data_IF_168464140131
#
_entry.id   IF_168464140131
#
_cell.length_a   1.000
_cell.length_b   1.000
_cell.length_c   1.000
_cell.angle_alpha   90.00
_cell.angle_beta   90.00
_cell.angle_gamma   90.00
#
_symmetry.space_group_name_H-M   'P 1'
#
loop_
_entity.id
_entity.type
_entity.pdbx_description
1 polymer ?
#
# COMPACT_ATOMS: atom_id res chain seq x y z
N UNK A 1 -0.56 -70.09 -47.14
CA UNK A 1 -0.30 -69.08 -47.92
C UNK A 1 -1.05 -68.00 -46.86
N UNK A 2 -0.79 -66.89 -46.33
CA UNK A 2 -1.26 -65.85 -45.78
C UNK A 2 0.22 -65.33 -45.06
N UNK A 3 0.60 -63.90 -45.83
CA UNK A 3 1.63 -63.44 -45.22
C UNK A 3 0.84 -62.46 -44.42
N UNK A 4 0.97 -62.18 -43.21
CA UNK A 4 0.68 -60.79 -42.38
C UNK A 4 1.63 -60.11 -42.69
N UNK A 5 1.01 -58.54 -43.21
CA UNK A 5 1.40 -57.51 -43.82
C UNK A 5 1.71 -56.58 -42.48
N UNK A 6 2.61 -56.32 -42.32
CA UNK A 6 3.39 -55.05 -41.32
C UNK A 6 2.16 -53.81 -40.86
N UNK A 7 1.77 -53.85 -39.21
CA UNK A 7 1.36 -52.63 -39.20
C UNK A 7 1.83 -51.82 -38.26
N UNK A 8 3.91 -51.50 -38.38
CA UNK A 8 4.52 -50.83 -37.69
C UNK A 8 4.92 -49.31 -38.32
N UNK A 9 3.89 -48.99 -39.74
CA UNK A 9 4.54 -48.02 -40.33
C UNK A 9 3.64 -47.05 -39.95
N UNK A 10 2.43 -46.81 -39.65
CA UNK A 10 1.55 -45.59 -39.34
C UNK A 10 1.79 -45.21 -38.19
N UNK A 11 2.57 -45.68 -36.90
CA UNK A 11 2.71 -44.80 -35.55
C UNK A 11 3.96 -43.88 -35.75
N UNK A 12 5.01 -44.26 -36.37
CA UNK A 12 6.44 -43.77 -36.30
C UNK A 12 6.04 -41.96 -37.53
N UNK A 13 5.18 -42.25 -37.78
CA UNK A 13 5.00 -40.34 -38.75
C UNK A 13 4.11 -39.73 -37.84
N UNK A 14 3.35 -40.00 -37.17
CA UNK A 14 2.47 -38.92 -36.12
C UNK A 14 3.66 -38.67 -34.38
N UNK A 15 4.50 -39.41 -34.66
CA UNK A 15 5.49 -39.41 -33.61
C UNK A 15 6.91 -38.47 -33.97
N UNK A 16 6.81 -38.31 -34.69
CA UNK A 16 7.76 -36.91 -35.27
C UNK A 16 6.85 -35.65 -35.70
N UNK A 17 5.99 -35.71 -35.87
CA UNK A 17 4.80 -34.28 -35.96
C UNK A 17 4.67 -33.49 -34.44
N UNK A 18 4.29 -34.30 -33.32
CA UNK A 18 4.35 -33.69 -32.45
C UNK A 18 5.99 -33.13 -31.29
N UNK A 19 6.78 -33.83 -32.12
CA UNK A 19 8.14 -32.65 -31.90
C UNK A 19 8.78 -31.31 -31.65
N UNK A 20 7.58 -31.07 -33.24
CA UNK A 20 7.95 -29.97 -33.72
C UNK A 20 6.51 -28.76 -33.53
N UNK A 21 5.12 -28.92 -33.10
CA UNK A 21 4.27 -28.38 -33.09
C UNK A 21 4.10 -28.01 -31.81
N UNK A 22 4.36 -28.58 -30.85
CA UNK A 22 3.91 -28.12 -29.54
C UNK A 22 5.26 -27.15 -28.78
N UNK A 23 6.72 -26.96 -29.38
CA UNK A 23 7.06 -26.00 -28.57
C UNK A 23 6.76 -24.37 -29.40
N UNK A 24 6.46 -25.00 -30.70
CA UNK A 24 5.38 -23.59 -30.99
C UNK A 24 4.83 -22.63 -30.55
N UNK A 25 3.86 -23.54 -29.78
CA UNK A 25 2.31 -23.11 -29.65
C UNK A 25 2.43 -22.50 -27.95
N UNK A 26 3.93 -23.02 -27.00
CA UNK A 26 4.05 -22.39 -25.39
C UNK A 26 5.02 -21.30 -25.79
N UNK A 27 5.48 -20.90 -26.74
CA UNK A 27 6.08 -19.64 -27.56
C UNK A 27 5.46 -18.82 -28.18
N UNK A 28 4.07 -19.12 -28.55
CA UNK A 28 3.23 -18.53 -29.18
C UNK A 28 2.16 -17.89 -27.88
N UNK A 29 2.07 -18.34 -27.01
CA UNK A 29 1.28 -17.84 -25.95
C UNK A 29 1.77 -16.88 -25.15
N UNK A 30 3.20 -17.10 -24.79
CA UNK A 30 4.04 -16.29 -24.26
C UNK A 30 4.61 -14.90 -24.70
N UNK A 31 4.38 -14.96 -26.02
CA UNK A 31 4.46 -13.64 -27.05
C UNK A 31 3.30 -12.69 -27.05
N UNK A 32 1.81 -13.53 -27.00
CA UNK A 32 0.96 -13.31 -26.37
C UNK A 32 0.91 -12.19 -25.39
N UNK A 33 0.90 -13.07 -24.30
CA UNK A 33 1.35 -12.12 -22.88
C UNK A 33 2.13 -10.86 -22.96
N UNK A 34 3.26 -10.74 -23.53
CA UNK A 34 4.16 -9.89 -23.97
C UNK A 34 3.84 -9.03 -24.69
N UNK A 35 3.13 -9.12 -25.70
CA UNK A 35 1.98 -8.03 -26.62
C UNK A 35 0.81 -7.50 -26.40
N UNK A 36 0.50 -8.42 -24.91
CA UNK A 36 -0.87 -7.95 -24.38
C UNK A 36 -0.43 -6.76 -23.16
N UNK A 37 1.07 -6.94 -22.61
CA UNK A 37 1.48 -6.42 -21.61
C UNK A 37 1.47 -5.02 -22.17
N UNK A 38 2.21 -5.49 -23.31
CA UNK A 38 2.90 -3.82 -23.97
C UNK A 38 1.77 -2.57 -24.55
N UNK A 39 0.73 -3.57 -25.06
CA UNK A 39 -0.71 -2.68 -25.60
C UNK A 39 -1.62 -2.04 -24.41
N UNK A 40 -1.29 -2.92 -23.24
CA UNK A 40 -1.75 -2.42 -21.72
C UNK A 40 -0.96 -0.88 -21.11
N UNK A 41 0.26 -0.87 -21.55
CA UNK A 41 1.17 0.13 -21.23
C UNK A 41 1.10 1.39 -22.06
N UNK A 42 0.94 1.25 -23.63
CA UNK A 42 0.28 1.91 -24.84
C UNK A 42 -0.87 2.91 -24.33
N UNK A 43 -1.71 1.98 -23.66
CA UNK A 43 -2.92 2.66 -23.18
C UNK A 43 -2.87 3.55 -21.83
N UNK A 44 -1.77 2.98 -21.10
CA UNK A 44 -1.68 4.29 -19.59
C UNK A 44 -0.83 5.00 -19.58
N UNK A 45 0.60 5.03 -21.04
CA UNK A 45 1.14 5.77 -20.87
C UNK A 45 1.13 7.60 -21.60
N UNK A 46 0.10 7.54 -22.31
CA UNK A 46 -0.18 8.91 -22.21
C UNK A 46 -1.06 9.73 -20.83
N UNK A 47 -1.51 8.82 -20.41
CA UNK A 47 -1.99 10.04 -19.05
C UNK A 47 -0.60 9.82 -18.15
N UNK A 48 0.10 9.16 -17.97
CA UNK A 48 1.37 9.10 -17.03
C UNK A 48 2.24 10.44 -17.30
N UNK A 49 2.71 10.74 -18.54
CA UNK A 49 3.55 11.34 -19.65
C UNK A 49 2.77 12.80 -19.00
N UNK A 50 1.19 13.06 -19.39
CA UNK A 50 0.92 14.16 -19.39
C UNK A 50 0.80 14.63 -17.71
N UNK A 51 0.51 13.92 -16.69
CA UNK A 51 0.58 13.93 -15.20
C UNK A 51 1.82 14.95 -14.58
N UNK A 52 2.97 14.45 -14.95
CA UNK A 52 4.07 14.89 -14.67
C UNK A 52 4.57 16.48 -14.80
N UNK A 53 4.90 16.44 -14.04
CA UNK A 53 5.13 18.58 -13.42
C UNK A 53 6.28 19.00 -14.82
N UNK A 54 5.73 19.41 -15.60
CA UNK A 54 6.27 20.07 -16.65
C UNK A 54 7.85 20.61 -16.51
N UNK A 55 8.27 21.45 -15.56
CA UNK A 55 9.20 21.91 -14.47
C UNK A 55 9.45 21.89 -13.57
N UNK A 56 10.66 21.76 -12.94
CA UNK A 56 11.48 22.58 -11.84
C UNK A 56 10.64 23.79 -11.01
N UNK A 57 9.49 23.88 -9.73
CA UNK A 57 9.12 25.29 -9.20
C UNK A 57 10.45 25.83 -8.85
N UNK A 58 10.41 27.38 -8.88
CA UNK A 58 11.17 28.19 -8.38
C UNK A 58 11.00 28.22 -6.78
N UNK A 59 12.48 28.63 -6.20
CA UNK A 59 12.58 28.83 -4.84
C UNK A 59 11.66 29.93 -4.20
N UNK A 60 11.45 30.72 -5.20
CA UNK A 60 10.59 31.81 -4.46
C UNK A 60 8.94 31.42 -4.60
N UNK A 61 8.06 30.71 -5.69
CA UNK A 61 6.73 30.04 -5.87
C UNK A 61 7.18 28.95 -4.75
N UNK A 62 7.30 28.20 -4.25
CA UNK A 62 7.84 27.09 -3.12
C UNK A 62 7.66 27.75 -2.40
N UNK A 63 8.66 29.03 -1.71
CA UNK A 63 8.46 29.35 -0.56
C UNK A 63 7.34 30.23 -0.11
N UNK A 64 6.35 31.17 -1.38
CA UNK A 64 5.49 31.11 -1.03
C UNK A 64 3.94 30.52 -0.86
N UNK A 65 4.42 29.43 -1.45
CA UNK A 65 3.30 28.22 -0.78
C UNK A 65 3.30 27.69 0.55
N UNK A 66 4.56 27.39 0.99
CA UNK A 66 4.50 27.22 1.76
C UNK A 66 4.48 28.33 3.23
N UNK A 67 4.64 29.56 2.98
CA UNK A 67 4.13 30.62 3.50
C UNK A 67 2.99 30.47 4.92
N UNK A 68 1.75 30.21 4.52
CA UNK A 68 0.41 30.02 4.71
C UNK A 68 0.56 29.08 5.48
N UNK A 69 1.33 28.19 5.16
CA UNK A 69 1.38 26.97 6.41
C UNK A 69 1.62 26.95 7.90
N UNK A 70 1.77 28.01 8.28
CA UNK A 70 2.68 28.01 9.89
C UNK A 70 1.81 27.32 10.90
N UNK A 71 2.21 27.03 12.06
CA UNK A 71 1.49 26.77 13.49
C UNK A 71 0.73 28.09 14.06
N UNK A 72 -0.78 27.57 14.17
CA UNK A 72 -1.46 28.57 14.32
C UNK A 72 -1.43 28.65 15.78
N UNK A 73 -1.17 30.00 16.87
CA UNK A 73 -0.99 30.21 17.59
C UNK A 73 -2.34 30.02 18.88
N UNK A 74 -2.65 29.17 19.60
CA UNK A 74 -3.56 28.89 20.40
C UNK A 74 -4.12 29.81 21.45
N UNK A 75 -4.83 30.14 21.43
CA UNK A 75 -5.03 31.63 22.57
C UNK A 75 -6.17 30.42 24.04
N UNK A 76 -6.58 28.94 23.07
CA UNK A 76 -7.23 28.36 24.61
C UNK A 76 -6.59 27.97 25.81
N UNK A 77 -5.96 28.77 26.69
CA UNK A 77 -4.84 27.94 27.68
C UNK A 77 -5.25 28.35 28.71
N UNK A 78 -5.58 27.95 29.77
CA UNK A 78 -6.61 28.26 30.68
C UNK A 78 -5.99 27.66 32.07
N UNK A 79 -5.83 28.45 33.42
CA UNK A 79 -4.75 27.85 34.31
C UNK A 79 -5.99 26.66 34.76
N UNK A 80 -5.74 25.58 35.09
CA UNK A 80 -6.14 24.23 36.04
C UNK A 80 -6.50 24.64 37.32
N UNK A 81 -8.19 24.68 37.75
CA UNK A 81 -8.35 25.12 39.27
C UNK A 81 -8.29 24.77 40.84
N UNK A 82 -7.34 23.42 40.30
CA UNK A 82 -6.70 22.96 41.58
C UNK A 82 -5.33 22.51 41.28
N UNK A 83 -4.80 22.77 40.30
CA UNK A 83 -3.08 22.03 40.42
C UNK A 83 -2.34 23.73 39.97
N UNK A 84 -3.17 24.46 39.43
CA UNK A 84 -3.04 25.98 38.84
C UNK A 84 -2.00 25.72 37.50
N UNK A 85 -1.94 24.46 36.87
CA UNK A 85 -0.86 23.94 35.38
C UNK A 85 -1.60 24.21 34.27
N UNK A 86 -0.96 24.95 33.42
CA UNK A 86 -1.54 25.25 32.59
C UNK A 86 -2.52 23.84 31.74
N UNK A 87 -3.53 24.43 31.08
CA UNK A 87 -4.22 23.54 30.40
C UNK A 87 -4.79 23.60 28.84
N UNK A 88 -5.89 22.94 28.47
CA UNK A 88 -6.61 23.66 27.38
C UNK A 88 -7.87 23.60 27.56
N UNK A 89 -8.92 25.19 27.35
CA UNK A 89 -9.99 25.29 27.91
C UNK A 89 -10.87 24.04 27.16
N UNK A 90 -11.68 24.17 28.28
CA UNK A 90 -12.47 22.36 28.04
C UNK A 90 -12.21 21.42 28.13
N UNK A 91 -11.36 20.86 27.90
CA UNK A 91 -10.55 19.99 28.81
C UNK A 91 -10.24 19.68 30.10
N UNK A 92 -10.17 18.42 30.55
CA UNK A 92 -9.83 18.00 31.51
C UNK A 92 -8.39 18.48 31.42
N UNK A 93 -8.00 18.48 33.25
CA UNK A 93 -6.10 18.86 33.72
C UNK A 93 -5.11 17.49 33.36
N UNK A 94 -4.26 17.32 32.31
CA UNK A 94 -3.98 15.93 32.26
C UNK A 94 -3.47 15.24 33.53
N UNK A 95 -2.20 16.43 34.34
CA UNK A 95 -1.65 16.26 35.73
C UNK A 95 -2.56 15.94 36.48
N UNK A 96 -3.89 16.21 36.92
CA UNK A 96 -5.09 15.76 38.00
C UNK A 96 -5.35 14.83 37.63
N UNK A 97 -5.87 14.29 36.15
CA UNK A 97 -6.20 13.19 35.74
C UNK A 97 -4.86 12.04 36.01
N UNK A 98 -3.93 11.72 35.91
CA UNK A 98 -3.15 11.06 36.25
C UNK A 98 -2.69 10.48 37.71
N UNK A 99 -2.76 11.88 38.49
CA UNK A 99 -2.59 11.90 40.02
C UNK A 99 -3.75 10.76 40.09
N UNK A 100 -5.06 11.17 39.65
CA UNK A 100 -6.32 10.98 40.64
C UNK A 100 -6.54 9.15 40.19
N UNK A 101 -6.33 9.20 38.58
CA UNK A 101 -6.40 7.46 37.87
C UNK A 101 -5.54 6.50 38.72
N UNK A 102 -4.01 7.51 38.78
CA UNK A 102 -3.44 6.49 39.47
C UNK A 102 -4.00 5.89 40.71
N UNK A 103 -4.25 6.68 42.11
CA UNK A 103 -4.87 7.01 42.98
C UNK A 103 -5.58 6.01 42.98
N UNK A 104 -6.57 6.09 42.68
CA UNK A 104 -8.36 4.60 41.99
C UNK A 104 -7.47 3.62 41.88
N UNK A 105 -6.53 3.15 41.12
CA UNK A 105 -5.90 2.14 40.71
C UNK A 105 -5.35 1.58 41.66
N UNK A 106 -4.47 2.60 42.65
CA UNK A 106 -4.09 1.57 43.55
C UNK A 106 -4.85 1.24 44.66
N UNK A 107 -6.38 2.10 44.90
CA UNK A 107 -7.01 1.44 45.66
C UNK A 107 -7.70 0.43 45.43
N UNK A 108 -8.15 0.20 44.42
CA UNK A 108 -8.54 -0.75 43.24
C UNK A 108 -8.06 -2.00 44.19
N UNK A 109 -6.43 -2.14 43.98
CA UNK A 109 -5.86 -3.07 44.12
C UNK A 109 -5.63 -3.54 45.32
N UNK A 110 -5.51 -2.38 46.46
CA UNK A 110 -5.69 -2.76 48.04
C UNK A 110 -6.84 -3.07 47.98
N UNK A 111 -8.15 -2.67 47.61
CA UNK A 111 -9.38 -3.57 48.06
C UNK A 111 -9.67 -5.15 47.32
N UNK A 112 -8.72 -4.98 46.29
CA UNK A 112 -8.94 -6.76 45.94
C UNK A 112 -7.80 -7.90 46.61
N UNK A 113 -7.30 -7.15 47.04
CA UNK A 113 -5.83 -7.47 48.11
C UNK A 113 -6.56 -7.77 49.64
N UNK A 114 -7.72 -7.09 49.90
CA UNK A 114 -8.06 -7.44 50.99
C UNK A 114 -9.58 -8.20 51.18
N UNK A 115 -9.94 -8.47 50.16
CA UNK A 115 -11.43 -9.18 49.83
C UNK A 115 -10.71 -10.90 49.56
#
# INVERSE_FOLDING_TARGET
>A
MASLVSMRSLTAAHRLAHMVALPSLMLQSLQRDLSGIWARMEELFPSLVWAVPKSRVSHSRKSMRSANKGLKARSNIVHCPSCSQPKLAHHFCPHCYSQLSRAFKARNHQQTALA
#
